data_IF_540286114113
#
_entry.id   IF_540286114113
#
_cell.length_a   1.000
_cell.length_b   1.000
_cell.length_c   1.000
_cell.angle_alpha   90.00
_cell.angle_beta   90.00
_cell.angle_gamma   90.00
#
_symmetry.space_group_name_H-M   'P 1'
#
loop_
_entity.id
_entity.type
_entity.pdbx_description
1 polymer ?
#
# COMPACT_ATOMS: atom_id res chain seq x y z
N UNK A 1 77.74 36.87 13.46
CA UNK A 1 78.63 36.29 12.19
C UNK A 1 78.27 35.31 11.86
N UNK A 2 77.48 34.26 11.51
CA UNK A 2 76.93 33.19 10.72
C UNK A 2 76.74 33.32 9.58
N UNK A 3 75.99 34.33 8.91
CA UNK A 3 74.89 34.44 7.49
C UNK A 3 75.77 35.15 6.51
N UNK A 4 77.35 36.12 6.38
CA UNK A 4 78.34 36.16 5.30
C UNK A 4 79.39 35.08 5.23
N UNK A 5 79.84 34.12 5.83
CA UNK A 5 80.56 32.92 5.63
C UNK A 5 79.56 31.83 5.03
N UNK A 6 78.24 31.57 5.14
CA UNK A 6 77.49 30.57 4.81
C UNK A 6 77.04 31.11 3.59
N UNK A 7 76.68 32.66 2.86
CA UNK A 7 76.75 32.75 1.55
C UNK A 7 77.97 33.08 0.92
N UNK A 8 78.88 33.06 1.35
CA UNK A 8 80.23 33.17 0.33
C UNK A 8 81.09 31.68 0.43
N UNK A 9 80.53 30.51 0.82
CA UNK A 9 80.49 29.19 0.74
C UNK A 9 79.91 28.53 -0.32
N UNK A 10 78.25 29.26 -0.62
CA UNK A 10 77.27 28.62 -1.41
C UNK A 10 77.73 29.03 -2.60
N UNK A 11 78.85 30.45 -2.58
CA UNK A 11 79.20 31.31 -3.73
C UNK A 11 80.68 30.48 -4.65
N UNK A 12 81.25 30.11 -3.95
CA UNK A 12 82.43 29.91 -4.00
C UNK A 12 82.14 28.07 -4.26
N UNK A 13 80.56 27.08 -3.97
CA UNK A 13 80.06 25.68 -4.79
C UNK A 13 79.32 26.13 -5.72
N UNK A 14 78.87 26.96 -5.90
CA UNK A 14 78.20 27.16 -7.36
C UNK A 14 78.66 27.23 -8.86
N UNK A 15 80.37 27.15 -8.71
CA UNK A 15 80.82 27.51 -10.08
C UNK A 15 81.04 26.04 -11.17
N UNK A 16 79.58 25.33 -10.47
CA UNK A 16 79.22 24.18 -11.12
C UNK A 16 78.21 23.96 -11.81
N UNK A 17 77.51 23.99 -13.00
CA UNK A 17 76.07 24.41 -13.49
C UNK A 17 75.24 23.06 -13.32
N UNK A 18 76.10 21.81 -12.34
CA UNK A 18 76.25 20.66 -12.18
C UNK A 18 75.12 21.14 -10.47
N UNK A 19 76.10 21.95 -9.76
CA UNK A 19 75.51 22.33 -8.34
C UNK A 19 74.35 23.42 -8.36
N UNK A 20 74.10 23.80 -9.56
CA UNK A 20 72.69 25.28 -10.16
C UNK A 20 72.01 23.98 -9.90
N UNK A 21 72.44 22.87 -10.52
CA UNK A 21 70.81 21.85 -11.23
C UNK A 21 70.64 21.66 -9.92
N UNK A 22 71.43 20.80 -8.86
CA UNK A 22 71.26 20.05 -7.62
C UNK A 22 70.71 21.11 -6.61
N UNK A 23 70.54 22.76 -6.94
CA UNK A 23 70.31 23.42 -5.84
C UNK A 23 68.79 23.50 -6.44
N UNK A 24 68.48 23.99 -7.71
CA UNK A 24 67.23 24.31 -8.31
C UNK A 24 66.66 22.75 -8.04
N UNK A 25 66.89 21.39 -7.84
CA UNK A 25 66.36 20.24 -7.90
C UNK A 25 65.75 20.14 -6.12
N UNK A 26 67.02 20.60 -5.17
CA UNK A 26 66.78 20.36 -3.47
C UNK A 26 65.28 21.78 -3.23
N UNK A 27 65.67 22.71 -3.96
CA UNK A 27 64.34 23.92 -3.86
C UNK A 27 63.23 23.65 -4.56
N UNK A 28 62.84 22.91 -6.13
CA UNK A 28 62.15 22.10 -5.98
C UNK A 28 61.27 21.21 -5.37
N UNK A 29 62.29 20.26 -4.96
CA UNK A 29 61.44 19.54 -3.93
C UNK A 29 61.21 19.99 -2.83
N UNK A 30 62.27 20.80 -1.78
CA UNK A 30 61.30 21.76 -0.53
C UNK A 30 60.28 22.61 -0.99
N UNK A 31 59.75 23.27 -2.17
CA UNK A 31 58.83 23.92 -2.31
C UNK A 31 57.61 22.93 -2.45
N UNK A 32 57.90 21.47 -3.57
CA UNK A 32 56.85 20.87 -3.86
C UNK A 32 56.30 19.99 -2.48
N UNK A 33 57.38 20.19 -1.19
CA UNK A 33 57.26 19.40 0.20
C UNK A 33 55.99 20.42 0.86
N UNK A 34 56.54 21.60 0.89
CA UNK A 34 55.65 23.08 1.28
C UNK A 34 54.39 23.34 0.65
N UNK A 35 54.09 23.07 -0.64
CA UNK A 35 52.76 23.13 -0.81
C UNK A 35 52.12 21.75 -0.64
N UNK A 36 52.46 20.62 -0.94
CA UNK A 36 52.05 19.35 -0.70
C UNK A 36 51.56 19.07 1.19
N UNK A 37 52.12 19.87 2.20
CA UNK A 37 51.65 20.09 3.39
C UNK A 37 50.34 21.17 3.65
N UNK A 38 50.72 22.09 2.63
CA UNK A 38 49.82 23.30 2.67
C UNK A 38 48.40 22.87 2.21
N UNK A 39 48.31 22.23 1.77
CA UNK A 39 46.87 21.71 1.03
C UNK A 39 46.52 21.02 1.96
N UNK A 40 46.14 20.69 2.47
CA UNK A 40 45.01 20.49 3.64
C UNK A 40 43.84 20.12 3.40
N UNK A 41 43.66 19.15 2.86
CA UNK A 41 41.98 18.37 2.85
C UNK A 41 42.79 16.71 2.68
N UNK A 42 41.78 15.66 3.26
CA UNK A 42 41.35 14.40 3.80
C UNK A 42 41.08 13.93 2.04
N UNK A 43 41.30 12.96 1.53
CA UNK A 43 42.31 11.84 2.23
C UNK A 43 43.11 11.31 1.20
N UNK A 44 44.38 11.86 1.36
CA UNK A 44 45.04 11.30 0.44
C UNK A 44 46.63 10.74 1.29
N UNK A 45 46.45 9.78 1.82
CA UNK A 45 47.96 9.22 2.78
C UNK A 45 48.83 8.66 2.48
N UNK A 46 48.45 7.83 1.25
CA UNK A 46 49.50 6.96 0.17
C UNK A 46 50.03 7.86 -0.88
N UNK A 47 49.81 9.23 -1.48
CA UNK A 47 50.38 10.08 -2.06
C UNK A 47 51.54 10.99 -1.48
N UNK A 48 50.90 11.29 0.14
CA UNK A 48 51.68 12.00 0.63
C UNK A 48 53.13 11.00 1.29
N UNK A 49 52.77 9.68 1.34
CA UNK A 49 53.99 9.05 1.91
C UNK A 49 54.89 8.80 0.77
N UNK A 50 54.78 8.45 -0.82
CA UNK A 50 55.14 8.47 -1.76
C UNK A 50 55.55 9.80 -2.39
N UNK A 51 55.25 10.75 -2.13
CA UNK A 51 55.71 12.17 -2.29
C UNK A 51 56.56 12.18 -1.77
N UNK A 52 56.47 12.19 -0.15
CA UNK A 52 57.91 12.70 0.96
C UNK A 52 59.13 11.62 0.60
N UNK A 53 58.77 10.01 0.26
CA UNK A 53 59.38 8.82 0.23
C UNK A 53 60.30 9.39 -1.41
N UNK A 54 59.84 9.65 -2.56
CA UNK A 54 60.59 10.69 -3.14
C UNK A 54 61.39 11.71 -3.38
N UNK A 55 61.10 12.93 -2.26
CA UNK A 55 61.64 13.57 -2.24
C UNK A 55 62.58 13.49 -1.14
N UNK A 56 62.68 12.79 -0.12
CA UNK A 56 63.59 12.36 0.53
C UNK A 56 64.87 11.64 0.22
N UNK A 57 64.59 10.60 -0.64
CA UNK A 57 65.38 10.31 -1.66
C UNK A 57 66.34 10.94 -2.50
N UNK A 58 65.84 12.22 -3.34
CA UNK A 58 65.83 13.05 -3.80
C UNK A 58 67.16 13.61 -2.93
N UNK A 59 66.94 13.98 -1.80
CA UNK A 59 67.67 15.41 -0.95
C UNK A 59 68.88 14.58 -0.72
N UNK A 60 68.70 12.95 -0.40
CA UNK A 60 69.56 12.14 0.14
C UNK A 60 70.54 11.74 -0.53
N UNK A 61 69.93 11.79 -2.17
CA UNK A 61 70.75 11.22 -3.34
C UNK A 61 71.62 13.02 -3.43
N UNK A 62 71.20 13.78 -3.45
CA UNK A 62 71.61 14.65 -3.67
C UNK A 62 73.00 15.67 -2.62
N UNK A 63 72.82 15.02 -1.74
CA UNK A 63 73.40 15.07 0.07
C UNK A 63 74.81 14.18 -0.22
N UNK A 64 74.48 12.99 -1.05
CA UNK A 64 75.49 11.78 -1.46
C UNK A 64 76.17 12.47 -2.60
N UNK A 65 75.75 13.15 -3.27
CA UNK A 65 76.37 13.80 -4.70
C UNK A 65 77.47 15.16 -4.43
N UNK A 66 76.85 15.46 -3.78
CA UNK A 66 77.64 16.89 -3.02
C UNK A 66 78.83 16.27 -2.28
N UNK A 67 78.73 15.52 -1.62
CA UNK A 67 79.99 14.50 -0.74
C UNK A 67 80.78 13.77 -1.89
N UNK A 68 80.14 13.39 -2.58
CA UNK A 68 81.02 12.62 -3.86
C UNK A 68 81.77 13.58 -4.66
N UNK A 69 81.23 14.94 -4.47
CA UNK A 69 81.78 15.95 -5.91
C UNK A 69 82.87 16.91 -5.51
N UNK A 70 83.82 16.14 -4.32
CA UNK A 70 85.44 16.62 -3.91
C UNK A 70 85.97 15.19 -4.57
N UNK A 71 86.10 14.88 -6.18
CA UNK A 71 87.16 14.29 -6.49
C UNK A 71 86.95 13.27 -7.85
N UNK A 72 85.39 13.24 -7.91
CA UNK A 72 85.64 12.01 -9.14
C UNK A 72 84.51 12.21 -10.62
N UNK A 73 85.46 12.68 -11.45
CA UNK A 73 84.24 14.01 -12.69
C UNK A 73 83.14 12.79 -13.71
N UNK A 74 83.24 11.25 -13.09
CA UNK A 74 82.60 10.72 -14.44
C UNK A 74 80.93 9.96 -13.46
N UNK A 75 81.28 10.00 -12.10
CA UNK A 75 79.87 9.33 -11.37
C UNK A 75 78.78 10.71 -11.18
N UNK A 76 78.93 11.72 -11.75
CA UNK A 76 77.70 13.06 -11.78
C UNK A 76 76.95 12.53 -12.25
N UNK A 77 77.02 12.60 -13.73
CA UNK A 77 76.36 12.41 -14.79
C UNK A 77 75.48 11.29 -14.61
N UNK A 78 75.75 10.03 -14.44
CA UNK A 78 75.00 8.91 -14.32
C UNK A 78 73.67 9.07 -12.91
N UNK A 79 74.69 9.66 -12.08
CA UNK A 79 73.11 10.63 -10.87
C UNK A 79 72.33 11.78 -11.02
N UNK A 80 73.54 12.49 -12.38
CA UNK A 80 71.70 13.30 -12.69
C UNK A 80 71.10 12.69 -13.51
N UNK A 81 71.51 12.07 -14.12
CA UNK A 81 69.72 11.23 -15.18
C UNK A 81 69.39 10.53 -14.56
N UNK A 82 69.91 9.83 -13.39
CA UNK A 82 69.22 8.82 -12.50
C UNK A 82 67.92 9.51 -11.84
N UNK A 83 68.17 10.89 -11.33
CA UNK A 83 67.40 12.52 -10.44
C UNK A 83 66.38 12.46 -11.28
N UNK A 84 67.00 13.00 -13.08
CA UNK A 84 66.12 13.30 -13.89
C UNK A 84 65.01 11.61 -14.14
N UNK A 85 65.06 11.05 -14.10
CA UNK A 85 64.33 9.64 -14.80
C UNK A 85 63.55 9.56 -13.06
N UNK A 86 64.04 10.17 -12.73
CA UNK A 86 63.19 9.70 -10.79
C UNK A 86 62.37 10.67 -10.49
N UNK A 87 62.42 11.75 -11.03
CA UNK A 87 61.25 13.02 -10.73
C UNK A 87 60.46 13.26 -12.19
N UNK A 88 60.63 12.54 -13.69
CA UNK A 88 59.54 11.98 -14.33
C UNK A 88 58.89 11.05 -14.01
N UNK A 89 59.39 9.72 -13.46
CA UNK A 89 58.61 8.56 -13.07
C UNK A 89 57.75 9.50 -11.59
N UNK A 90 57.99 10.23 -10.80
CA UNK A 90 57.37 10.88 -10.12
C UNK A 90 55.85 11.59 -9.91
N UNK A 91 56.55 12.41 -11.29
CA UNK A 91 55.59 13.47 -11.63
C UNK A 91 54.52 12.77 -13.23
N UNK A 92 55.19 11.54 -13.43
CA UNK A 92 53.73 10.69 -14.27
C UNK A 92 52.78 9.82 -12.86
N UNK A 93 53.68 9.91 -11.94
CA UNK A 93 53.06 8.41 -10.85
C UNK A 93 51.58 9.73 -10.54
N UNK A 94 52.34 10.94 -9.92
CA UNK A 94 51.44 11.85 -9.48
C UNK A 94 50.18 12.60 -10.38
N UNK A 95 50.58 13.08 -11.84
CA UNK A 95 49.66 13.00 -12.45
C UNK A 95 48.75 12.13 -12.98
N UNK A 96 48.93 10.14 -12.87
CA UNK A 96 48.18 9.69 -13.24
C UNK A 96 47.14 9.25 -11.72
N UNK A 97 47.99 9.76 -10.67
CA UNK A 97 46.92 9.63 -9.45
C UNK A 97 45.87 10.36 -9.01
N UNK A 98 46.44 12.07 -9.68
CA UNK A 98 45.54 13.14 -10.08
C UNK A 98 44.46 13.06 -10.39
N UNK A 99 44.71 12.52 -11.65
CA UNK A 99 43.75 12.46 -12.84
C UNK A 99 42.82 11.25 -12.56
N UNK A 100 43.80 10.11 -12.19
CA UNK A 100 43.36 9.13 -12.21
C UNK A 100 41.85 9.07 -10.74
N UNK A 101 42.39 9.42 -9.67
CA UNK A 101 41.28 9.68 -8.90
C UNK A 101 40.43 10.77 -8.89
N UNK A 102 40.42 11.92 -9.78
CA UNK A 102 39.23 12.82 -10.06
C UNK A 102 38.07 12.03 -11.18
N UNK A 103 38.94 11.25 -12.11
CA UNK A 103 38.02 10.13 -13.00
C UNK A 103 37.49 9.45 -11.87
N UNK A 104 38.22 8.31 -10.97
CA UNK A 104 36.94 7.65 -10.33
C UNK A 104 36.09 8.31 -9.22
N UNK A 105 36.16 9.52 -9.01
CA UNK A 105 35.48 10.27 -8.07
C UNK A 105 33.89 10.79 -8.94
N UNK A 106 34.43 11.23 -10.57
CA UNK A 106 33.62 11.48 -10.90
C UNK A 106 33.01 10.20 -11.71
N UNK A 107 33.28 9.34 -12.25
CA UNK A 107 32.68 8.14 -12.30
C UNK A 107 31.75 7.59 -10.90
N UNK A 108 32.00 7.36 -9.95
CA UNK A 108 31.36 6.98 -8.67
C UNK A 108 30.22 8.16 -8.09
N UNK A 109 30.03 9.31 -8.65
CA UNK A 109 29.34 10.00 -8.52
C UNK A 109 28.13 10.01 -9.70
N UNK A 110 28.96 9.95 -10.69
CA UNK A 110 27.58 9.37 -11.90
C UNK A 110 27.09 7.97 -11.43
N UNK A 111 27.34 6.89 -11.11
CA UNK A 111 26.85 5.77 -10.52
C UNK A 111 26.01 5.92 -9.31
N UNK A 112 26.38 6.83 -8.37
CA UNK A 112 25.82 7.28 -7.46
C UNK A 112 24.37 8.05 -8.19
N UNK A 113 24.78 8.86 -8.94
CA UNK A 113 23.72 9.27 -9.30
C UNK A 113 22.31 8.60 -10.10
N UNK A 114 22.97 7.76 -11.47
CA UNK A 114 22.07 6.95 -12.07
C UNK A 114 21.50 5.63 -10.70
N UNK A 115 22.12 5.56 -9.79
CA UNK A 115 21.59 4.63 -8.56
C UNK A 115 20.36 5.39 -8.40
N UNK A 116 20.35 6.47 -7.37
CA UNK A 116 19.80 7.74 -7.34
C UNK A 116 18.17 7.50 -7.99
N UNK A 117 18.30 7.78 -8.84
CA UNK A 117 17.34 8.23 -10.24
C UNK A 117 16.92 6.74 -10.21
N UNK A 118 17.57 5.69 -10.13
CA UNK A 118 16.68 4.59 -10.57
C UNK A 118 15.75 4.05 -8.96
N UNK A 119 16.61 4.39 -8.09
CA UNK A 119 15.79 4.45 -6.91
C UNK A 119 14.56 5.03 -6.77
N UNK A 120 14.56 6.38 -7.17
CA UNK A 120 13.44 7.21 -7.34
C UNK A 120 12.50 6.70 -8.40
N UNK A 121 12.76 6.30 -9.78
CA UNK A 121 11.79 5.89 -10.96
C UNK A 121 11.02 4.36 -9.95
N UNK A 122 11.69 3.80 -9.19
CA UNK A 122 11.40 2.22 -8.66
C UNK A 122 10.22 2.82 -7.07
N UNK A 123 10.44 3.78 -6.79
CA UNK A 123 9.71 4.22 -5.76
C UNK A 123 8.21 5.14 -6.38
N UNK A 124 8.21 5.85 -7.12
CA UNK A 124 7.37 6.35 -7.90
C UNK A 124 6.78 5.24 -8.67
N UNK A 125 7.35 4.32 -9.53
CA UNK A 125 6.11 2.86 -10.23
C UNK A 125 5.67 2.35 -8.92
N UNK A 126 5.76 2.32 -7.51
CA UNK A 126 5.27 1.05 -6.51
C UNK A 126 4.31 2.20 -5.77
N UNK A 127 4.62 4.05 -6.03
CA UNK A 127 3.20 4.64 -5.70
C UNK A 127 2.30 4.45 -6.58
N UNK A 128 2.49 4.09 -8.08
CA UNK A 128 1.67 4.18 -8.62
C UNK A 128 1.03 2.75 -8.73
N UNK A 129 1.79 1.67 -8.39
CA UNK A 129 1.03 0.50 -8.33
C UNK A 129 0.20 0.69 -7.37
N UNK A 130 0.58 0.81 -6.16
CA UNK A 130 -0.21 1.07 -4.83
C UNK A 130 -1.38 2.17 -4.84
N UNK A 131 -1.22 2.83 -5.49
CA UNK A 131 -2.75 4.02 -6.18
C UNK A 131 -3.79 3.34 -7.07
N UNK A 132 -3.08 2.06 -8.19
CA UNK A 132 -3.69 1.85 -9.32
C UNK A 132 -4.38 0.34 -8.40
N UNK A 133 -3.66 -0.04 -7.58
CA UNK A 133 -4.58 -1.34 -6.77
C UNK A 133 -5.65 -0.73 -5.78
N UNK A 134 -5.23 0.25 -4.69
CA UNK A 134 -6.11 1.08 -3.93
C UNK A 134 -7.41 1.19 -4.34
N UNK A 135 -7.28 1.76 -6.14
CA UNK A 135 -8.45 2.76 -6.92
C UNK A 135 -8.96 1.16 -7.15
N UNK A 136 -8.54 0.35 -7.51
CA UNK A 136 -9.17 -1.21 -8.08
C UNK A 136 -9.97 -2.16 -6.68
N UNK A 137 -9.40 -1.90 -5.49
CA UNK A 137 -9.79 -2.56 -4.53
C UNK A 137 -11.19 -1.55 -4.23
N UNK A 138 -11.44 -0.35 -3.45
CA UNK A 138 -11.99 0.98 -3.80
C UNK A 138 -13.28 0.51 -4.70
N UNK A 139 -12.57 0.13 -5.96
CA UNK A 139 -13.46 -0.23 -7.03
C UNK A 139 -14.57 1.02 -7.79
N UNK A 140 -13.62 2.17 -7.99
CA UNK A 140 -13.33 2.67 -9.12
C UNK A 140 -13.52 2.42 -10.16
N UNK A 141 -13.14 1.78 -10.78
CA UNK A 141 -13.38 0.84 -12.52
C UNK A 141 -14.89 0.49 -12.21
N UNK A 142 -15.62 0.13 -11.31
CA UNK A 142 -16.89 -0.60 -11.12
C UNK A 142 -18.04 0.86 -11.16
N UNK A 143 -17.68 1.61 -10.46
CA UNK A 143 -18.40 3.02 -10.68
C UNK A 143 -18.50 3.47 -12.08
N UNK A 144 -17.26 4.07 -12.22
CA UNK A 144 -16.94 4.23 -14.02
C UNK A 144 -18.00 3.39 -14.62
N UNK A 145 -18.06 2.04 -14.68
CA UNK A 145 -18.75 1.08 -15.19
C UNK A 145 -20.06 1.50 -14.91
N UNK A 146 -20.85 1.59 -13.77
CA UNK A 146 -22.19 1.93 -13.59
C UNK A 146 -22.19 3.07 -14.45
N UNK A 147 -21.75 4.25 -14.44
CA UNK A 147 -21.84 5.29 -14.66
C UNK A 147 -21.87 5.21 -16.00
N UNK A 148 -20.91 4.78 -17.20
CA UNK A 148 -21.09 4.25 -18.27
C UNK A 148 -22.38 3.97 -18.67
N UNK A 149 -22.69 3.04 -18.40
CA UNK A 149 -23.85 2.32 -18.34
C UNK A 149 -25.17 2.85 -18.50
N UNK A 150 -25.23 3.85 -17.39
CA UNK A 150 -26.50 4.62 -17.11
C UNK A 150 -26.74 5.96 -18.15
N UNK A 151 -25.19 6.52 -18.48
CA UNK A 151 -24.84 7.67 -19.66
C UNK A 151 -25.44 7.19 -21.15
N UNK A 152 -25.04 5.55 -21.12
CA UNK A 152 -25.71 4.49 -22.70
C UNK A 152 -27.31 4.32 -22.63
N UNK A 153 -27.67 4.11 -21.15
CA UNK A 153 -29.03 4.54 -21.09
C UNK A 153 -29.65 5.79 -21.20
N UNK A 154 -29.40 7.26 -21.48
CA UNK A 154 -30.15 7.99 -21.28
C UNK A 154 -29.41 8.34 -22.69
N UNK A 155 -28.84 8.25 -22.89
CA UNK A 155 -28.57 8.24 -25.01
C UNK A 155 -29.48 7.71 -25.45
N UNK A 156 -29.83 6.44 -24.96
CA UNK A 156 -30.88 5.41 -26.14
C UNK A 156 -32.16 6.50 -25.57
N UNK A 157 -32.80 6.57 -24.52
CA UNK A 157 -33.58 7.85 -24.27
C UNK A 157 -33.78 8.80 -25.27
N UNK A 158 -32.77 9.58 -25.06
CA UNK A 158 -32.66 11.19 -26.02
C UNK A 158 -32.92 10.62 -27.13
N UNK A 159 -32.16 9.63 -27.93
CA UNK A 159 -32.23 9.23 -29.09
C UNK A 159 -33.92 8.39 -29.45
N UNK A 160 -34.10 7.95 -28.73
CA UNK A 160 -35.78 7.52 -29.10
C UNK A 160 -36.99 8.70 -28.96
N UNK A 161 -36.45 9.63 -28.04
CA UNK A 161 -37.57 11.00 -28.37
C UNK A 161 -37.57 11.72 -29.08
N UNK A 162 -35.97 11.93 -30.05
CA UNK A 162 -35.97 12.91 -31.36
C UNK A 162 -36.43 11.25 -32.16
N UNK A 163 -36.46 10.47 -32.33
CA UNK A 163 -37.03 9.33 -33.53
C UNK A 163 -38.55 9.95 -33.09
N UNK A 164 -39.21 10.26 -32.04
CA UNK A 164 -40.68 10.17 -31.93
C UNK A 164 -41.17 11.86 -32.12
N UNK A 165 -40.36 12.40 -32.23
CA UNK A 165 -40.55 14.03 -32.59
C UNK A 165 -40.39 13.84 -34.13
N UNK A 166 -39.66 13.29 -34.64
CA UNK A 166 -39.19 13.22 -36.16
C UNK A 166 -40.45 12.55 -36.75
N UNK A 167 -40.85 10.97 -36.47
CA UNK A 167 -42.44 10.45 -36.46
C UNK A 167 -43.59 11.26 -36.27
N UNK A 168 -43.77 12.51 -35.66
CA UNK A 168 -44.80 13.71 -35.53
C UNK A 168 -44.32 14.91 -36.41
N UNK A 169 -43.27 14.87 -36.64
CA UNK A 169 -43.09 15.83 -37.92
C UNK A 169 -43.47 15.42 -38.98
N UNK A 170 -43.01 13.75 -39.50
CA UNK A 170 -43.47 13.36 -40.81
C UNK A 170 -45.05 12.57 -40.62
N UNK A 171 -45.83 13.16 -39.47
CA UNK A 171 -47.47 12.79 -39.53
C UNK A 171 -48.01 14.05 -39.66
N UNK A 172 -47.46 15.26 -39.20
CA UNK A 172 -47.97 16.50 -39.45
C UNK A 172 -48.04 16.90 -41.17
N UNK A 173 -46.45 16.70 -41.68
CA UNK A 173 -46.44 16.68 -43.25
C UNK A 173 -47.70 15.94 -43.71
N UNK A 174 -47.68 14.52 -43.80
CA UNK A 174 -48.52 13.62 -44.21
C UNK A 174 -50.42 14.58 -44.01
N UNK A 175 -50.53 14.81 -43.00
CA UNK A 175 -51.76 15.31 -42.34
C UNK A 175 -51.86 16.66 -43.71
N UNK A 176 -50.86 17.64 -43.70
CA UNK A 176 -50.88 19.05 -44.45
C UNK A 176 -50.91 18.52 -45.78
N UNK A 177 -50.29 17.03 -46.02
CA UNK A 177 -50.16 16.79 -47.55
C UNK A 177 -51.91 16.62 -48.16
N UNK A 178 -52.80 15.73 -47.06
CA UNK A 178 -54.10 15.73 -47.09
C UNK A 178 -54.92 16.98 -47.23
N UNK A 179 -54.72 17.71 -46.58
CA UNK A 179 -55.78 18.70 -46.05
C UNK A 179 -55.90 19.93 -47.16
N UNK A 180 -54.38 19.66 -47.90
CA UNK A 180 -54.54 20.82 -49.36
C UNK A 180 -55.07 20.44 -50.62
N UNK A 181 -56.07 19.20 -50.02
CA UNK A 181 -57.00 18.96 -51.61
C UNK A 181 -58.51 19.10 -50.87
N UNK A 182 -58.77 20.21 -50.07
CA UNK A 182 -59.95 20.83 -49.72
C UNK A 182 -60.94 21.52 -50.24
N UNK A 183 -59.99 22.40 -50.88
CA UNK A 183 -59.59 24.11 -51.02
C UNK A 183 -60.41 23.79 -52.77
N UNK A 184 -61.70 24.38 -52.53
CA UNK A 184 -62.51 25.06 -53.88
C UNK A 184 -62.54 23.89 -55.19
N UNK A 185 -63.75 23.20 -55.30
CA UNK A 185 -64.44 22.83 -56.70
C UNK A 185 -64.76 23.45 -57.35
N UNK A 186 -63.86 23.99 -58.15
CA UNK A 186 -63.84 24.85 -59.49
C UNK A 186 -63.01 24.40 -60.49
N UNK A 187 -64.11 23.59 -61.15
CA UNK A 187 -63.56 22.93 -62.63
C UNK A 187 -62.98 23.77 -63.46
N UNK A 188 -61.71 23.23 -64.29
CA UNK A 188 -60.93 23.24 -65.29
C UNK A 188 -59.85 22.53 -65.53
N UNK A 189 -59.81 21.81 -66.76
CA UNK A 189 -58.91 20.68 -66.94
C UNK A 189 -57.42 20.84 -67.20
N UNK A 190 -56.25 20.17 -67.34
CA UNK A 190 -55.05 20.23 -67.93
C UNK A 190 -53.94 19.97 -67.08
N UNK A 191 -53.67 20.48 -66.02
CA UNK A 191 -52.55 20.47 -65.19
C UNK A 191 -52.66 19.83 -64.03
N UNK A 192 -54.08 19.75 -63.80
CA UNK A 192 -54.51 19.51 -62.27
C UNK A 192 -54.28 17.85 -61.75
N UNK A 193 -54.19 16.88 -62.97
CA UNK A 193 -54.27 15.58 -62.69
C UNK A 193 -52.95 15.14 -62.49
N UNK A 194 -52.28 15.52 -63.21
CA UNK A 194 -50.40 15.24 -62.92
C UNK A 194 -50.24 15.55 -61.17
N UNK A 195 -50.17 17.27 -60.85
CA UNK A 195 -50.82 17.31 -59.30
C UNK A 195 -51.26 16.41 -58.54
N UNK A 196 -52.47 16.06 -58.60
CA UNK A 196 -53.06 15.01 -57.96
C UNK A 196 -52.13 13.99 -57.86
N UNK A 197 -51.81 13.53 -58.88
CA UNK A 197 -51.50 12.03 -59.11
C UNK A 197 -49.29 12.49 -58.18
N UNK A 198 -48.80 13.26 -57.90
CA UNK A 198 -47.67 13.68 -57.38
C UNK A 198 -48.22 13.68 -56.10
N UNK A 199 -49.15 14.52 -55.47
CA UNK A 199 -49.72 14.71 -54.14
C UNK A 199 -49.94 13.04 -53.77
N UNK A 200 -50.88 12.64 -54.42
CA UNK A 200 -50.99 10.98 -53.71
C UNK A 200 -49.82 10.27 -53.48
N UNK A 201 -48.85 10.63 -54.27
CA UNK A 201 -47.60 9.56 -54.52
C UNK A 201 -46.47 10.00 -53.35
N UNK A 202 -46.73 11.59 -52.71
CA UNK A 202 -46.22 11.80 -51.81
C UNK A 202 -46.98 11.39 -50.41
N UNK A 203 -47.88 11.13 -50.61
CA UNK A 203 -48.85 11.59 -49.19
C UNK A 203 -48.41 9.93 -49.41
N UNK A 204 -48.75 8.95 -49.81
CA UNK A 204 -48.06 7.13 -49.85
C UNK A 204 -46.48 7.38 -49.44
N UNK A 205 -46.00 8.18 -50.05
CA UNK A 205 -44.24 8.05 -49.37
C UNK A 205 -44.25 8.74 -48.20
N UNK A 206 -44.60 9.20 -47.60
CA UNK A 206 -44.71 9.91 -46.21
C UNK A 206 -45.57 9.14 -45.17
N UNK A 207 -46.60 8.58 -45.49
CA UNK A 207 -47.17 6.98 -44.98
C UNK A 207 -46.53 5.81 -44.78
N UNK A 208 -45.68 5.36 -45.88
CA UNK A 208 -44.46 4.73 -45.28
C UNK A 208 -43.47 5.49 -44.69
N UNK A 209 -42.63 6.09 -44.53
CA UNK A 209 -41.70 6.74 -43.99
C UNK A 209 -42.54 7.05 -42.62
N UNK A 210 -43.78 7.30 -42.13
CA UNK A 210 -44.46 7.18 -40.59
C UNK A 210 -44.65 5.71 -40.04
N UNK A 211 -44.88 4.48 -40.87
CA UNK A 211 -44.55 3.06 -40.39
C UNK A 211 -43.18 2.84 -40.42
N UNK A 212 -42.13 3.10 -40.69
CA UNK A 212 -41.20 2.79 -40.78
C UNK A 212 -40.42 3.80 -39.55
N UNK A 213 -40.67 4.63 -39.25
CA UNK A 213 -40.50 5.45 -38.13
C UNK A 213 -41.14 4.82 -36.83
N UNK A 214 -42.23 4.27 -37.00
CA UNK A 214 -43.06 3.63 -36.01
C UNK A 214 -42.36 2.44 -35.55
N UNK A 215 -42.24 1.91 -36.16
CA UNK A 215 -41.59 0.34 -36.57
C UNK A 215 -40.21 0.36 -35.67
N UNK A 216 -39.23 1.54 -36.13
CA UNK A 216 -37.91 1.79 -35.12
C UNK A 216 -37.85 2.70 -33.66
N UNK A 217 -39.06 3.29 -33.54
CA UNK A 217 -39.89 3.43 -31.94
C UNK A 217 -40.40 2.76 -31.55
N UNK A 218 -40.78 1.66 -31.93
CA UNK A 218 -40.91 0.07 -30.85
C UNK A 218 -40.14 -1.04 -30.94
N UNK A 219 -39.02 -0.95 -31.78
CA UNK A 219 -37.49 -1.54 -31.27
C UNK A 219 -36.65 -0.81 -30.88
N UNK A 220 -36.31 0.58 -30.93
CA UNK A 220 -36.12 1.51 -30.00
C UNK A 220 -36.32 1.20 -28.69
N UNK A 221 -37.60 1.01 -27.93
CA UNK A 221 -38.11 1.05 -26.97
C UNK A 221 -37.94 -0.60 -26.18
N UNK A 222 -37.78 -1.51 -27.15
CA UNK A 222 -37.60 -2.83 -26.72
C UNK A 222 -36.14 -2.96 -26.22
N UNK A 223 -34.93 -1.98 -26.98
CA UNK A 223 -33.95 -2.05 -26.55
C UNK A 223 -33.14 -1.61 -25.91
N UNK A 224 -34.03 -0.51 -25.15
CA UNK A 224 -34.24 0.58 -24.24
C UNK A 224 -34.69 -0.15 -22.98
N UNK A 225 -35.53 -0.93 -22.50
CA UNK A 225 -36.05 -1.96 -22.17
C UNK A 225 -35.04 -2.60 -21.35
N UNK A 226 -34.31 -3.67 -22.39
CA UNK A 226 -33.50 -4.62 -22.13
C UNK A 226 -31.84 -3.60 -21.71
N UNK A 227 -31.38 -3.03 -22.20
CA UNK A 227 -30.74 -1.90 -21.88
C UNK A 227 -30.71 -1.47 -20.16
N UNK A 228 -31.68 -1.06 -19.67
CA UNK A 228 -32.38 -0.56 -18.63
C UNK A 228 -31.77 -1.82 -17.61
N UNK A 229 -32.19 -2.76 -17.58
CA UNK A 229 -32.23 -4.35 -17.56
C UNK A 229 -30.85 -4.60 -16.73
N UNK A 230 -29.72 -4.32 -17.87
CA UNK A 230 -28.44 -4.56 -18.16
C UNK A 230 -27.54 -3.74 -17.22
N UNK A 231 -28.07 -2.47 -17.06
CA UNK A 231 -27.71 -1.54 -16.25
C UNK A 231 -28.27 -1.46 -14.77
N UNK A 232 -29.26 -2.28 -14.02
CA UNK A 232 -29.51 -1.87 -13.10
C UNK A 232 -28.60 -3.73 -12.77
N UNK A 233 -28.46 -4.50 -13.85
CA UNK A 233 -27.59 -5.92 -13.20
C UNK A 233 -26.33 -5.42 -12.64
N UNK A 234 -26.33 -4.60 -13.90
CA UNK A 234 -24.35 -4.18 -13.44
C UNK A 234 -24.24 -3.30 -11.98
N UNK A 235 -25.36 -2.21 -12.26
CA UNK A 235 -25.45 -1.63 -10.58
C UNK A 235 -25.34 -2.29 -9.28
N UNK A 236 -26.00 -3.30 -9.42
CA UNK A 236 -26.63 -4.71 -8.26
C UNK A 236 -25.02 -5.36 -8.25
N UNK A 237 -24.60 -5.15 -9.25
CA UNK A 237 -23.51 -6.45 -8.86
C UNK A 237 -22.29 -5.52 -8.87
N UNK A 238 -21.95 -4.42 -8.56
CA UNK A 238 -21.21 -3.40 -7.98
C UNK A 238 -20.44 -3.64 -6.64
N UNK A 239 -21.68 -3.68 -5.85
CA UNK A 239 -21.30 -3.64 -4.69
C UNK A 239 -20.75 -5.30 -4.38
N UNK A 240 -21.33 -6.40 -4.77
CA UNK A 240 -20.88 -7.54 -4.51
C UNK A 240 -19.56 -7.76 -5.37
N UNK A 241 -19.48 -7.38 -6.88
CA UNK A 241 -17.88 -7.16 -7.35
C UNK A 241 -16.77 -6.63 -6.24
N UNK A 242 -17.29 -5.43 -5.43
CA UNK A 242 -16.31 -4.52 -4.46
C UNK A 242 -16.17 -5.73 -3.25
N UNK A 243 -17.18 -6.31 -2.74
CA UNK A 243 -16.59 -6.95 -1.72
C UNK A 243 -15.76 -8.39 -1.80
N UNK A 244 -15.93 -8.85 -3.36
CA UNK A 244 -15.11 -9.94 -3.27
C UNK A 244 -13.62 -9.54 -3.63
N UNK A 245 -13.33 -8.42 -3.83
CA UNK A 245 -12.10 -7.77 -3.62
C UNK A 245 -11.60 -7.57 -2.48
N UNK A 246 -12.71 -7.08 -1.51
CA UNK A 246 -11.65 -6.76 -0.28
C UNK A 246 -12.00 -7.98 0.99
N UNK A 247 -12.15 -9.19 0.35
CA UNK A 247 -12.51 -10.55 1.33
C UNK A 247 -11.41 -10.42 1.99
N UNK A 248 -11.63 -10.87 3.30
CA UNK A 248 -10.30 -11.28 4.50
C UNK A 248 -9.53 -12.34 4.11
N UNK A 249 -8.84 -12.41 3.07
CA UNK A 249 -7.96 -13.46 2.56
C UNK A 249 -6.83 -13.73 3.80
N UNK A 250 -5.74 -12.49 3.81
CA UNK A 250 -5.33 -12.31 4.85
C UNK A 250 -5.31 -12.82 6.07
N UNK A 251 -6.47 -11.99 7.19
CA UNK A 251 -6.80 -13.03 7.62
C UNK A 251 -7.16 -14.35 7.96
N UNK A 252 -7.89 -15.15 7.03
CA UNK A 252 -8.09 -16.50 6.79
C UNK A 252 -6.62 -17.09 6.88
N UNK A 253 -5.87 -16.48 5.88
CA UNK A 253 -4.42 -17.17 5.35
C UNK A 253 -3.66 -17.58 7.07
N UNK A 254 -3.78 -15.91 7.68
CA UNK A 254 -3.20 -16.17 9.05
C UNK A 254 -3.51 -16.79 10.36
N UNK A 255 -4.94 -17.09 10.18
CA UNK A 255 -5.66 -17.96 11.13
C UNK A 255 -4.90 -19.80 10.50
N UNK A 256 -4.96 -20.16 9.14
CA UNK A 256 -4.44 -21.26 8.83
C UNK A 256 -2.75 -21.24 9.21
N UNK A 257 -1.94 -20.16 9.54
CA UNK A 257 -0.89 -20.09 9.77
C UNK A 257 0.00 -20.22 11.06
N UNK A 258 -1.13 -19.14 11.69
CA UNK A 258 -0.34 -19.16 13.18
C UNK A 258 -1.54 -19.57 14.27
N UNK A 259 -2.44 -20.21 14.02
CA UNK A 259 -3.10 -20.48 14.87
C UNK A 259 -4.01 -19.83 15.88
N UNK A 260 -3.95 -20.08 17.09
CA UNK A 260 -4.67 -19.21 18.39
C UNK A 260 -4.09 -17.94 18.53
N UNK A 261 -2.88 -17.44 17.78
CA UNK A 261 -2.22 -16.10 18.01
C UNK A 261 -2.77 -15.44 16.64
N UNK A 262 -3.72 -15.71 15.48
CA UNK A 262 -4.14 -15.24 14.84
C UNK A 262 -5.91 -14.93 15.27
N UNK A 263 -6.27 -16.08 16.37
CA UNK A 263 -7.69 -15.13 16.22
C UNK A 263 -8.43 -14.24 16.67
N UNK A 264 -8.21 -13.52 16.92
CA UNK A 264 -8.63 -12.00 17.26
C UNK A 264 -8.50 -11.35 16.64
N UNK A 265 -7.19 -11.10 15.26
CA UNK A 265 -7.19 -10.49 14.21
C UNK A 265 -7.91 -10.94 13.00
N UNK A 266 -8.28 -12.03 12.76
CA UNK A 266 -8.92 -12.94 12.19
C UNK A 266 -10.73 -12.29 11.96
N UNK A 267 -11.16 -12.75 13.75
CA UNK A 267 -12.20 -12.29 14.24
C UNK A 267 -12.80 -10.51 13.97
N UNK A 268 -12.02 -9.87 13.92
CA UNK A 268 -11.80 -8.10 14.14
C UNK A 268 -12.06 -8.26 12.50
N UNK A 269 -11.21 -8.17 11.42
CA UNK A 269 -11.04 -8.87 10.05
C UNK A 269 -12.80 -8.69 9.41
N UNK A 270 -13.23 -9.97 10.28
CA UNK A 270 -14.08 -10.83 9.50
C UNK A 270 -15.56 -9.54 9.91
N UNK A 271 -15.34 -9.19 11.18
CA UNK A 271 -16.28 -8.10 11.80
C UNK A 271 -16.62 -7.42 11.05
N UNK A 272 -15.46 -6.40 11.08
CA UNK A 272 -14.83 -4.96 9.63
C UNK A 272 -15.62 -5.82 7.73
N UNK A 273 -15.65 -6.70 7.70
CA UNK A 273 -15.95 -7.22 6.48
C UNK A 273 -17.70 -7.52 6.59
N UNK A 274 -18.27 -7.90 7.26
CA UNK A 274 -19.93 -7.92 7.69
C UNK A 274 -20.47 -6.69 7.71
N UNK A 275 -19.29 -5.76 8.45
CA UNK A 275 -20.03 -4.25 8.15
C UNK A 275 -19.79 -3.77 6.30
N UNK A 276 -19.06 -4.05 6.12
CA UNK A 276 -19.03 -3.73 4.61
C UNK A 276 -20.27 -4.39 3.63
N UNK A 277 -20.50 -5.56 4.04
CA UNK A 277 -22.01 -6.77 3.49
C UNK A 277 -22.99 -5.60 3.51
N UNK A 278 -23.18 -5.70 5.11
CA UNK A 278 -24.60 -4.57 5.62
C UNK A 278 -24.71 -3.33 4.82
N UNK A 279 -23.18 -2.76 4.72
CA UNK A 279 -23.64 -1.32 3.87
C UNK A 279 -23.82 -1.61 2.40
N UNK A 280 -23.19 -2.75 1.47
CA UNK A 280 -23.54 -3.04 0.43
C UNK A 280 -25.02 -3.26 0.24
N UNK A 281 -25.93 -4.31 1.30
CA UNK A 281 -26.89 -4.64 1.27
C UNK A 281 -27.93 -3.36 1.21
N UNK A 282 -27.69 -2.28 2.29
CA UNK A 282 -28.46 -1.03 2.25
C UNK A 282 -28.26 -0.28 0.90
N UNK A 283 -27.29 -0.04 -0.01
CA UNK A 283 -27.31 0.29 -1.04
C UNK A 283 -27.30 -0.33 -2.63
N UNK A 284 -27.29 -1.96 -2.51
CA UNK A 284 -28.42 -2.39 -3.34
C UNK A 284 -29.64 -2.30 -3.08
N UNK A 285 -30.78 -2.28 -1.99
CA UNK A 285 -31.63 -1.72 -1.94
C UNK A 285 -32.09 -0.32 -1.89
N UNK A 286 -30.93 0.95 -2.06
CA UNK A 286 -31.66 1.89 -2.53
C UNK A 286 -31.38 1.69 -4.04
N UNK A 287 -30.42 1.26 -4.79
CA UNK A 287 -30.38 1.03 -6.16
C UNK A 287 -31.59 0.52 -6.50
N UNK A 288 -32.64 -0.21 -6.23
CA UNK A 288 -33.56 -0.83 -6.31
C UNK A 288 -34.89 -0.03 -6.12
N UNK A 289 -34.83 0.60 -5.12
CA UNK A 289 -35.64 1.70 -4.65
C UNK A 289 -35.62 3.08 -6.00
N UNK A 290 -34.88 3.29 -6.01
CA UNK A 290 -34.38 4.72 -6.74
C UNK A 290 -35.02 4.64 -8.44
N UNK A 291 -35.10 3.23 -8.71
CA UNK A 291 -35.91 2.27 -10.16
C UNK A 291 -37.40 1.99 -9.73
N UNK A 292 -37.25 1.61 -8.78
CA UNK A 292 -39.24 1.44 -8.53
C UNK A 292 -39.94 2.25 -8.84
N UNK A 293 -39.48 3.87 -7.94
CA UNK A 293 -39.79 5.22 -8.15
C UNK A 293 -40.02 5.81 -9.72
N UNK A 294 -39.37 5.05 -10.47
CA UNK A 294 -39.22 5.43 -11.90
C UNK A 294 -40.44 4.69 -12.92
N UNK A 295 -40.23 3.50 -12.17
CA UNK A 295 -40.95 2.33 -12.58
C UNK A 295 -42.78 3.04 -12.87
N UNK A 296 -42.64 3.09 -11.52
CA UNK A 296 -44.42 3.54 -10.83
C UNK A 296 -45.11 4.06 -12.22
N UNK A 297 -44.20 5.26 -12.87
CA UNK A 297 -45.13 6.30 -13.93
C UNK A 297 -45.05 5.51 -14.93
N UNK A 298 -44.49 4.69 -15.78
CA UNK A 298 -44.62 4.08 -16.62
C UNK A 298 -45.55 2.28 -15.90
N UNK A 299 -46.95 2.43 -16.30
CA UNK A 299 -47.20 1.07 -15.81
C UNK A 299 -47.54 -0.27 -16.70
N UNK A 300 -45.97 -0.73 -16.52
CA UNK A 300 -45.71 -2.04 -17.16
C UNK A 300 -45.44 -3.43 -15.91
N UNK A 301 -46.36 -3.96 -15.93
CA UNK A 301 -46.37 -5.70 -15.56
C UNK A 301 -45.75 -6.00 -14.24
N UNK A 302 -46.23 -6.03 -13.35
CA UNK A 302 -45.98 -6.60 -12.04
C UNK A 302 -45.29 -8.80 -12.58
N UNK A 303 -44.19 -8.70 -13.01
CA UNK A 303 -43.62 -10.01 -13.31
C UNK A 303 -43.03 -10.03 -11.90
N UNK A 304 -43.34 -10.64 -10.94
CA UNK A 304 -42.67 -10.93 -9.33
C UNK A 304 -41.57 -12.01 -10.08
N UNK A 305 -40.41 -12.55 -11.21
CA UNK A 305 -39.52 -13.12 -11.51
C UNK A 305 -38.08 -12.25 -10.08
N UNK A 306 -37.60 -13.18 -9.89
CA UNK A 306 -36.45 -12.55 -9.10
C UNK A 306 -35.15 -11.48 -9.84
N UNK A 307 -35.75 -10.25 -9.56
CA UNK A 307 -35.17 -9.39 -10.20
C UNK A 307 -33.20 -9.37 -10.06
N UNK A 308 -32.41 -8.34 -10.56
CA UNK A 308 -31.06 -8.87 -10.56
C UNK A 308 -31.23 -8.25 -8.46
N UNK A 309 -31.86 -7.52 -8.44
CA UNK A 309 -31.70 -6.77 -6.93
C UNK A 309 -31.79 -7.57 -5.75
N UNK A 310 -32.86 -9.03 -6.21
CA UNK A 310 -33.37 -9.64 -5.33
C UNK A 310 -32.40 -11.15 -5.02
N UNK A 311 -32.03 -11.00 -6.43
CA UNK A 311 -30.46 -11.86 -6.26
C UNK A 311 -29.26 -11.44 -5.73
N UNK A 312 -29.10 -10.39 -6.33
CA UNK A 312 -28.01 -9.70 -4.90
C UNK A 312 -27.65 -9.70 -3.65
N UNK A 313 -29.36 -9.56 -3.37
CA UNK A 313 -29.84 -9.03 -1.99
C UNK A 313 -29.90 -10.92 -0.92
N UNK A 314 -29.90 -11.46 -1.94
CA UNK A 314 -30.13 -13.20 -1.66
C UNK A 314 -28.46 -13.69 -1.10
N UNK A 315 -27.59 -13.27 -2.01
CA UNK A 315 -26.05 -13.54 -2.30
C UNK A 315 -25.68 -12.69 -0.72
N UNK A 316 -26.29 -11.47 -0.72
CA UNK A 316 -25.00 -10.48 0.42
C UNK A 316 -26.22 -11.47 1.84
N UNK A 317 -27.24 -11.67 1.64
CA UNK A 317 -27.40 -12.31 3.00
C UNK A 317 -26.88 -13.55 3.18
N UNK A 318 -26.71 -14.54 2.22
CA UNK A 318 -25.98 -15.55 2.60
C UNK A 318 -24.36 -15.90 2.33
N UNK A 319 -23.92 -14.80 2.16
CA UNK A 319 -22.49 -13.94 3.12
C UNK A 319 -22.64 -13.62 3.93
N UNK A 320 -23.43 -12.43 4.90
CA UNK A 320 -24.07 -12.34 6.27
C UNK A 320 -23.67 -13.66 7.08
N UNK A 321 -24.66 -14.43 6.36
CA UNK A 321 -24.59 -15.83 7.61
C UNK A 321 -23.46 -16.53 7.14
N UNK A 322 -23.11 -16.59 6.05
CA UNK A 322 -21.69 -17.31 6.37
C UNK A 322 -20.80 -17.37 6.76
N UNK A 323 -20.31 -15.52 6.74
CA UNK A 323 -19.27 -15.14 7.61
C UNK A 323 -19.82 -14.30 9.26
N UNK A 324 -20.87 -14.43 9.56
CA UNK A 324 -21.46 -14.58 10.60
C UNK A 324 -21.27 -16.35 11.64
N UNK A 325 -21.43 -17.11 10.76
CA UNK A 325 -21.16 -18.39 11.59
C UNK A 325 -20.49 -18.16 11.55
N UNK A 326 -18.63 -18.00 10.45
CA UNK A 326 -17.42 -18.15 11.02
C UNK A 326 -17.11 -17.17 12.32
N UNK A 327 -17.29 -16.18 12.68
CA UNK A 327 -17.30 -15.37 13.62
C UNK A 327 -17.53 -16.06 14.59
N UNK A 328 -18.93 -16.39 14.87
CA UNK A 328 -19.51 -16.81 16.38
C UNK A 328 -18.55 -18.15 16.54
N UNK A 329 -18.13 -18.78 15.55
CA UNK A 329 -16.97 -19.90 15.50
C UNK A 329 -15.88 -19.67 16.07
N UNK A 330 -15.36 -18.37 15.96
CA UNK A 330 -13.94 -17.99 15.90
C UNK A 330 -13.83 -17.40 17.18
N UNK A 331 -15.04 -16.30 18.16
CA UNK A 331 -15.18 -16.12 19.34
C UNK A 331 -15.61 -17.26 20.19
N UNK A 332 -16.05 -18.38 19.76
CA UNK A 332 -15.77 -19.78 20.30
C UNK A 332 -14.77 -20.15 20.66
N UNK A 333 -13.90 -20.40 19.84
CA UNK A 333 -12.36 -21.02 19.66
C UNK A 333 -11.29 -20.06 20.98
N UNK A 334 -11.50 -18.71 20.68
CA UNK A 334 -10.84 -17.78 21.64
C UNK A 334 -11.45 -18.21 23.00
N UNK A 335 -12.77 -18.04 23.15
CA UNK A 335 -13.42 -18.26 24.87
C UNK A 335 -12.45 -19.91 25.13
N UNK A 336 -12.42 -20.95 24.14
CA UNK A 336 -12.28 -22.41 24.42
C UNK A 336 -10.64 -21.77 24.91
N UNK A 337 -10.02 -21.15 24.07
CA UNK A 337 -8.07 -20.80 24.09
C UNK A 337 -7.94 -20.40 25.62
N UNK A 338 -9.03 -19.37 25.66
CA UNK A 338 -8.99 -18.28 26.83
C UNK A 338 -8.90 -19.25 28.93
N UNK A 339 -10.10 -19.65 28.32
CA UNK A 339 -10.85 -21.11 29.11
C UNK A 339 -9.05 -22.11 29.84
N UNK A 340 -9.05 -22.63 28.62
CA UNK A 340 -7.53 -23.50 28.65
C UNK A 340 -6.30 -22.55 29.25
N UNK A 341 -6.23 -21.72 28.60
CA UNK A 341 -5.35 -21.05 29.39
C UNK A 341 -5.38 -20.75 30.75
N UNK A 342 -6.75 -20.15 31.68
CA UNK A 342 -6.56 -19.82 32.85
C UNK A 342 -6.55 -21.17 33.73
N UNK A 343 -7.31 -22.46 32.84
CA UNK A 343 -6.90 -24.08 33.58
C UNK A 343 -5.20 -24.23 33.68
N UNK A 344 -4.90 -24.21 33.05
CA UNK A 344 -2.87 -24.06 32.95
C UNK A 344 -2.62 -23.38 34.37
N UNK A 345 -3.51 -21.85 34.18
CA UNK A 345 -2.41 -20.82 35.19
C UNK A 345 -3.05 -21.25 36.71
N UNK A 346 -4.40 -21.89 36.93
CA UNK A 346 -4.84 -22.58 38.05
C UNK A 346 -4.15 -23.46 38.59
N UNK A 347 -3.46 -24.38 37.17
CA UNK A 347 -3.04 -26.16 37.81
C UNK A 347 -1.74 -25.79 38.14
N UNK A 348 -0.61 -24.51 37.32
CA UNK A 348 0.64 -24.20 37.64
C UNK A 348 0.62 -23.28 39.11
N UNK A 349 -0.76 -22.56 39.46
CA UNK A 349 -0.71 -21.94 41.01
C UNK A 349 -0.92 -22.98 41.62
N UNK A 350 -1.84 -24.12 41.75
CA UNK A 350 -1.66 -25.29 42.26
C UNK A 350 -0.77 -25.51 43.01
N UNK A 351 0.06 -26.51 41.37
CA UNK A 351 1.23 -26.96 42.01
C UNK A 351 2.81 -26.02 42.31
N UNK A 352 2.59 -24.32 42.36
CA UNK A 352 3.52 -23.47 43.32
C UNK A 352 3.09 -23.98 44.41
N UNK A 353 1.88 -23.76 44.98
CA UNK A 353 1.34 -23.32 46.40
C UNK A 353 1.62 -25.06 47.36
N UNK A 354 0.97 -26.54 46.11
CA UNK A 354 1.44 -27.49 46.77
C UNK A 354 3.31 -27.59 47.36
N UNK A 355 4.22 -27.14 46.27
CA UNK A 355 5.55 -27.01 46.46
C UNK A 355 5.86 -26.17 47.72
N UNK A 356 5.27 -25.22 48.03
CA UNK A 356 5.68 -23.83 48.85
C UNK A 356 5.28 -24.70 50.31
N UNK A 357 3.56 -25.33 50.25
CA UNK A 357 3.35 -26.33 51.57
C UNK A 357 4.04 -27.41 51.56
N UNK A 358 5.05 -27.92 51.24
CA UNK A 358 5.84 -28.87 51.11
C UNK A 358 7.15 -28.40 52.11
N UNK A 359 7.47 -27.28 51.51
CA UNK A 359 8.51 -26.70 51.76
C UNK A 359 8.49 -26.07 53.25
N UNK A 360 7.07 -25.41 53.64
CA UNK A 360 7.03 -25.07 54.70
C UNK A 360 6.46 -26.21 55.99
N UNK A 361 6.90 -27.28 55.68
CA UNK A 361 6.23 -28.17 56.97
C UNK A 361 5.63 -28.19 57.44
N UNK A 362 4.27 -27.74 56.60
CA UNK A 362 2.97 -28.25 56.74
C UNK A 362 2.19 -29.59 56.81
N UNK A 363 1.45 -29.97 57.71
CA UNK A 363 0.66 -31.30 58.38
C UNK A 363 0.08 -31.33 57.03
N UNK A 364 -0.06 -32.76 56.43
CA UNK A 364 -0.40 -33.39 55.42
C UNK A 364 -2.12 -33.83 55.58
N UNK A 365 -2.28 -33.87 57.19
CA UNK A 365 -3.40 -34.14 57.61
C UNK A 365 -4.56 -32.62 57.32
N UNK A 366 -4.11 -31.27 57.62
CA UNK A 366 -4.48 -30.52 57.67
C UNK A 366 -4.78 -30.27 56.55
N UNK A 367 -3.95 -30.57 55.32
CA UNK A 367 -3.70 -30.04 54.19
C UNK A 367 -5.33 -31.18 53.47
N UNK A 368 -5.50 -32.36 53.75
CA UNK A 368 -6.02 -33.21 53.23
C UNK A 368 -7.70 -32.75 54.17
N UNK A 369 -7.41 -32.22 55.17
CA UNK A 369 -8.91 -31.49 55.63
C UNK A 369 -9.32 -30.45 54.95
N UNK A 370 -8.54 -29.25 54.60
CA UNK A 370 -8.80 -28.19 54.24
C UNK A 370 -9.32 -28.66 52.65
N UNK A 371 -8.10 -29.56 51.76
CA UNK A 371 -9.01 -30.16 50.01
C UNK A 371 -10.43 -30.59 50.40
N UNK A 372 -10.63 -31.24 51.55
CA UNK A 372 -12.09 -31.84 51.58
C UNK A 372 -13.15 -31.06 51.50
N UNK A 373 -12.44 -29.95 52.56
CA UNK A 373 -13.37 -29.04 52.59
C UNK A 373 -13.48 -27.57 51.28
N UNK A 374 -12.64 -27.40 50.93
CA UNK A 374 -13.00 -27.16 49.55
C UNK A 374 -13.93 -27.35 48.46
N UNK A 375 -13.94 -29.03 48.58
CA UNK A 375 -14.59 -30.16 47.50
C UNK A 375 -16.29 -30.16 47.77
N UNK A 376 -15.87 -29.78 49.15
CA UNK A 376 -17.13 -30.00 49.58
C UNK A 376 -17.86 -28.47 49.33
N UNK A 377 -17.12 -27.74 49.33
CA UNK A 377 -17.69 -26.04 49.33
C UNK A 377 -17.96 -25.86 47.40
N UNK A 378 -17.26 -26.62 46.81
CA UNK A 378 -17.23 -26.74 45.28
C UNK A 378 -18.90 -27.70 45.34
N UNK A 379 -18.94 -28.74 46.08
CA UNK A 379 -20.13 -28.99 45.32
C UNK A 379 -21.12 -28.46 46.21
N UNK A 380 -21.38 -27.73 47.05
CA UNK A 380 -22.54 -27.09 47.54
C UNK A 380 -23.03 -25.96 47.26
N UNK A 381 -21.58 -25.35 46.09
CA UNK A 381 -21.90 -24.34 45.44
C UNK A 381 -22.32 -24.43 43.95
N UNK A 382 -21.59 -25.73 43.23
CA UNK A 382 -22.72 -26.12 42.08
C UNK A 382 -23.82 -26.61 42.41
N UNK A 383 -24.28 -27.49 43.71
CA UNK A 383 -25.16 -27.39 44.12
C UNK A 383 -26.76 -26.23 44.35
N UNK A 384 -25.94 -25.19 44.56
CA UNK A 384 -26.21 -23.92 44.63
C UNK A 384 -26.98 -22.86 43.50
N UNK A 385 -26.18 -23.17 42.87
CA UNK A 385 -26.20 -22.54 41.62
C UNK A 385 -27.42 -22.65 40.57
N UNK A 386 -27.91 -21.23 40.90
CA UNK A 386 -29.45 -20.73 40.01
C UNK A 386 -29.60 -20.86 38.98
N UNK A 387 -30.50 -21.54 37.43
CA UNK A 387 -30.46 -21.89 36.63
C UNK A 387 -30.69 -20.56 35.97
N UNK A 388 -29.44 -20.36 34.97
CA UNK A 388 -29.14 -19.08 34.24
C UNK A 388 -29.81 -17.18 34.79
N UNK A 389 -28.96 -17.03 34.98
CA UNK A 389 -28.69 -16.05 35.14
C UNK A 389 -27.67 -14.98 35.76
N UNK A 390 -27.03 -15.80 36.83
CA UNK A 390 -26.12 -15.26 37.81
C UNK A 390 -24.27 -15.35 37.50
N UNK A 391 -23.69 -15.99 36.35
CA UNK A 391 -22.64 -15.89 35.94
C UNK A 391 -21.47 -14.72 35.74
N UNK A 392 -21.88 -13.55 36.08
CA UNK A 392 -21.46 -12.32 35.83
C UNK A 392 -21.20 -11.85 37.43
N UNK A 393 -22.62 -12.13 38.27
CA UNK A 393 -22.21 -11.35 40.01
C UNK A 393 -21.36 -12.76 40.46
N UNK A 394 -20.95 -14.33 39.75
CA UNK A 394 -20.10 -14.96 40.37
C UNK A 394 -18.95 -14.79 40.13
N UNK A 395 -19.02 -14.70 38.45
CA UNK A 395 -17.12 -14.01 38.06
C UNK A 395 -16.74 -12.39 38.74
N UNK A 396 -17.49 -11.72 39.43
CA UNK A 396 -17.11 -10.37 39.83
C UNK A 396 -17.30 -10.82 41.64
N UNK A 397 -17.62 -11.67 42.00
CA UNK A 397 -16.99 -12.07 43.34
C UNK A 397 -15.99 -12.90 43.17
N UNK A 398 -15.71 -14.04 42.00
CA UNK A 398 -13.99 -14.37 42.13
C UNK A 398 -13.09 -13.32 41.84
N UNK A 399 -13.26 -12.97 41.25
CA UNK A 399 -12.57 -11.38 40.85
C UNK A 399 -11.47 -11.08 42.29
N UNK A 400 -13.39 -10.46 42.51
CA UNK A 400 -12.94 -9.61 44.47
C UNK A 400 -12.38 -10.47 45.14
N UNK A 401 -13.06 -11.86 45.22
CA UNK A 401 -11.95 -13.10 45.97
C UNK A 401 -10.82 -13.29 45.60
N UNK A 402 -10.16 -13.25 44.29
CA UNK A 402 -8.56 -13.11 43.82
C UNK A 402 -7.94 -11.81 44.39
N UNK A 403 -8.66 -10.59 44.09
CA UNK A 403 -8.13 -9.45 44.87
C UNK A 403 -7.96 -9.92 46.22
N UNK A 404 -8.21 -10.35 47.27
CA UNK A 404 -8.74 -10.75 48.42
C UNK A 404 -7.36 -11.41 49.12
N UNK A 405 -7.24 -12.46 48.34
CA UNK A 405 -6.01 -13.22 48.52
C UNK A 405 -4.93 -13.27 48.12
N UNK A 406 -4.44 -11.86 46.93
CA UNK A 406 -3.02 -11.40 46.75
C UNK A 406 -2.94 -10.62 47.74
N UNK A 407 -3.96 -10.34 48.26
CA UNK A 407 -3.42 -9.20 49.74
C UNK A 407 -2.89 -9.51 50.91
N UNK A 408 -2.76 -11.10 51.36
CA UNK A 408 -2.00 -11.87 52.69
C UNK A 408 -3.14 -11.40 53.91
N UNK A 409 -4.04 -11.65 54.40
CA UNK A 409 -4.52 -11.60 55.51
C UNK A 409 -6.06 -12.81 55.82
N UNK A 410 -5.80 -13.19 56.39
CA UNK A 410 -6.66 -14.85 56.75
C UNK A 410 -7.74 -14.20 57.18
N UNK A 411 -7.95 -13.01 57.30
CA UNK A 411 -9.47 -12.32 57.79
C UNK A 411 -10.41 -12.77 56.57
N UNK A 412 -9.57 -12.29 55.19
CA UNK A 412 -10.44 -12.09 54.23
C UNK A 412 -11.55 -13.50 53.56
N UNK A 413 -10.87 -15.04 53.79
CA UNK A 413 -11.90 -15.69 53.64
C UNK A 413 -12.70 -15.85 54.62
N UNK A 414 -13.17 -15.44 55.42
CA UNK A 414 -14.05 -15.27 56.67
C UNK A 414 -15.38 -14.54 56.27
N UNK A 415 -14.87 -12.74 55.72
CA UNK A 415 -15.66 -12.41 55.14
C UNK A 415 -16.19 -12.64 53.68
N UNK A 416 -15.44 -13.43 52.99
CA UNK A 416 -16.31 -14.04 51.65
C UNK A 416 -17.44 -14.48 51.66
N UNK A 417 -17.05 -16.29 53.20
CA UNK A 417 -18.29 -16.81 53.33
C UNK A 417 -18.84 -16.09 54.12
N UNK A 418 -18.94 -14.71 54.87
CA UNK A 418 -20.08 -13.57 55.77
C UNK A 418 -20.71 -13.45 54.42
N UNK A 419 -19.94 -12.79 52.98
CA UNK A 419 -20.74 -11.98 52.12
C UNK A 419 -22.00 -13.19 51.25
N UNK A 420 -21.21 -14.46 50.92
CA UNK A 420 -22.13 -15.31 50.36
C UNK A 420 -22.91 -15.56 51.07
N UNK A 421 -22.93 -15.71 52.62
CA UNK A 421 -24.47 -16.70 53.06
C UNK A 421 -25.61 -14.99 53.32
N UNK A 422 -25.11 -13.73 53.15
CA UNK A 422 -26.10 -12.61 53.05
C UNK A 422 -26.97 -12.52 51.62
N UNK A 423 -26.02 -13.12 50.56
CA UNK A 423 -26.60 -13.51 49.14
C UNK A 423 -27.75 -14.09 49.04
N UNK A 424 -27.85 -15.10 50.28
CA UNK A 424 -28.89 -16.05 50.09
C UNK A 424 -30.29 -15.11 50.61
#
# INVERSE_FOLDING_TARGET
>A
MIDVSLLGWLLVTLTSPLSLVLLVVALGSVAYIGVTALAAAPPRRGARAIGTGVSACALAAGMIGLRVGAGAGAAVSTAAVGIAAAAALGATAACAWTFGAAGAAALGAARARRRAAALRAGDERRRLLAASQRAYIEGDDLAAETAAADAAVERLRAAIAGLEDARAALEARRDAARGGDGGERGAEDGPRAEQAEEASALAEDLARACDEAATRVSMGRRVLAAAEAAALRIACNAPLRRLLRRRPREAMQALATLGAGAIAQAAASIEAFLGEVRAARAEVAAIAGRRAAGAAGNGAGSGAAEGPASVALGELAAMESAYGALLERLRLSELHASTRASVEQVESAAGALSAAARAAAIDPAALGALVTEIARAESAVAAAAPEAGGSRALAEALAEGSLALDRSDATSLSELIAALRELR
#
